data_IF_356420912245
#
_entry.id   IF_356420912245
#
_cell.length_a   1.000
_cell.length_b   1.000
_cell.length_c   1.000
_cell.angle_alpha   90.00
_cell.angle_beta   90.00
_cell.angle_gamma   90.00
#
_symmetry.space_group_name_H-M   'P 1'
#
loop_
_entity.id
_entity.type
_entity.pdbx_description
1 polymer ?
#
# COMPACT_ATOMS: atom_id res chain seq x y z
N UNK A 1 1.76 -12.53 -8.09
CA UNK A 1 0.99 -11.54 -7.95
C UNK A 1 1.80 -10.25 -8.74
N UNK A 2 1.25 -10.39 -9.98
CA UNK A 2 2.73 -9.30 -11.10
C UNK A 2 2.82 -8.11 -10.76
N UNK A 3 2.10 -7.22 -9.77
CA UNK A 3 1.56 -6.21 -9.17
C UNK A 3 2.82 -5.92 -8.19
N UNK A 4 3.32 -7.08 -7.39
CA UNK A 4 3.83 -6.75 -6.21
C UNK A 4 5.31 -6.13 -6.01
N UNK A 5 5.74 -6.22 -7.88
CA UNK A 5 7.20 -6.19 -7.86
C UNK A 5 7.36 -4.85 -7.51
N UNK A 6 6.30 -3.69 -8.04
CA UNK A 6 5.97 -2.69 -8.00
C UNK A 6 5.28 -1.64 -6.64
N UNK A 7 5.10 -2.90 -5.73
CA UNK A 7 4.84 -1.98 -4.03
C UNK A 7 5.77 -1.15 -3.45
N UNK A 8 5.05 -0.16 -3.57
CA UNK A 8 5.69 1.35 -3.40
C UNK A 8 5.57 1.51 -1.73
N UNK A 9 4.68 1.08 -0.90
CA UNK A 9 4.48 1.30 0.45
C UNK A 9 4.15 -0.67 1.29
N UNK A 10 4.14 -0.18 2.06
CA UNK A 10 3.41 -1.24 3.14
C UNK A 10 2.20 -0.78 4.26
N UNK A 11 1.60 -1.48 4.77
CA UNK A 11 0.72 -0.72 5.53
C UNK A 11 0.46 -1.98 6.78
N UNK A 12 0.21 -1.98 7.67
CA UNK A 12 -0.05 -2.90 8.91
C UNK A 12 -1.26 -2.54 9.58
N UNK A 13 -2.38 -3.23 9.86
CA UNK A 13 -3.45 -3.24 10.76
C UNK A 13 -2.59 -2.09 11.93
N UNK A 14 -3.16 -1.06 12.65
CA UNK A 14 -2.95 -0.76 13.74
C UNK A 14 -2.75 -1.47 15.38
N UNK A 15 -3.77 -2.70 14.99
CA UNK A 15 -3.81 -3.75 16.07
C UNK A 15 -2.41 -5.04 16.11
N UNK A 16 -1.82 -4.71 14.82
CA UNK A 16 -0.98 -5.91 14.31
C UNK A 16 0.18 -5.86 15.23
N UNK A 17 0.48 -7.30 15.94
CA UNK A 17 1.78 -6.81 17.17
C UNK A 17 3.33 -6.65 17.15
N UNK A 18 3.08 -6.14 15.43
CA UNK A 18 4.88 -5.51 15.18
C UNK A 18 4.69 -3.90 15.18
N UNK A 19 3.19 -4.21 15.13
CA UNK A 19 2.68 -1.96 15.12
C UNK A 19 3.96 -1.17 15.49
N UNK A 20 3.73 -1.32 17.15
CA UNK A 20 4.39 -0.58 18.31
C UNK A 20 6.18 -0.54 18.13
N UNK A 21 6.31 -1.78 17.74
CA UNK A 21 7.78 -1.90 17.61
C UNK A 21 8.75 -1.29 16.43
N UNK A 22 7.72 -1.10 15.15
CA UNK A 22 8.16 -0.86 13.97
C UNK A 22 8.68 0.64 13.93
N UNK A 23 8.16 1.12 15.60
CA UNK A 23 8.01 2.97 15.34
C UNK A 23 9.71 3.33 15.85
N UNK A 24 10.09 4.28 15.29
CA UNK A 24 11.57 4.69 15.31
C UNK A 24 11.19 6.33 17.24
N UNK A 25 12.29 6.22 17.44
CA UNK A 25 12.19 7.05 18.26
C UNK A 25 11.55 8.50 18.06
N UNK A 26 11.56 9.09 16.66
CA UNK A 26 11.18 10.25 16.32
C UNK A 26 9.44 9.69 16.00
N UNK A 27 9.16 8.87 15.46
CA UNK A 27 7.87 8.41 15.64
C UNK A 27 6.56 8.10 16.38
N UNK A 28 7.68 7.42 17.55
CA UNK A 28 7.08 6.50 18.46
C UNK A 28 5.71 7.06 19.09
N UNK A 29 5.65 8.46 19.29
CA UNK A 29 4.43 9.04 20.08
C UNK A 29 3.37 9.34 19.16
N UNK A 30 3.62 9.46 17.84
CA UNK A 30 2.09 9.80 16.82
C UNK A 30 2.12 8.16 16.43
N UNK A 31 3.07 7.39 16.37
CA UNK A 31 2.57 5.71 16.35
C UNK A 31 1.48 5.29 17.26
N UNK A 32 1.83 5.13 18.93
CA UNK A 32 1.58 5.06 19.75
C UNK A 32 -0.17 5.83 19.99
N UNK A 33 -0.44 7.19 19.65
CA UNK A 33 -0.96 8.09 19.36
C UNK A 33 -2.26 7.13 18.82
N UNK A 34 -2.09 7.31 17.71
CA UNK A 34 -2.64 6.26 16.06
C UNK A 34 -2.92 5.29 16.52
N UNK A 35 -2.62 4.24 17.04
CA UNK A 35 -2.60 2.80 17.32
C UNK A 35 -3.90 2.84 18.44
N UNK A 36 -3.55 3.79 19.50
CA UNK A 36 -4.98 4.28 20.41
C UNK A 36 -6.51 4.66 19.99
N UNK A 37 -6.24 5.64 19.12
CA UNK A 37 -7.19 6.49 18.53
C UNK A 37 -7.92 5.28 17.44
N UNK A 38 -7.41 4.44 16.98
CA UNK A 38 -8.25 3.59 16.38
C UNK A 38 -8.46 2.56 16.98
N UNK A 39 -7.79 2.27 17.96
CA UNK A 39 -8.61 1.10 18.79
C UNK A 39 -10.14 1.42 19.49
N UNK A 40 -10.48 3.01 19.25
CA UNK A 40 -11.82 3.26 19.83
C UNK A 40 -12.48 3.17 18.53
N UNK A 41 -12.19 2.94 17.32
CA UNK A 41 -13.49 2.44 16.22
C UNK A 41 -13.49 1.00 15.96
N UNK A 42 -15.07 0.69 15.98
CA UNK A 42 -15.16 -0.77 15.10
C UNK A 42 -14.73 -1.09 14.01
N UNK A 43 -14.75 -2.20 13.58
CA UNK A 43 -14.56 -2.59 12.17
C UNK A 43 -15.77 -2.04 11.21
N UNK A 44 -16.70 -2.08 11.32
CA UNK A 44 -17.82 -1.23 10.53
C UNK A 44 -17.63 -0.04 10.67
N UNK A 45 -17.30 0.65 11.60
CA UNK A 45 -16.78 2.35 11.03
C UNK A 45 -15.47 2.68 10.37
N UNK A 46 -14.33 1.68 10.32
CA UNK A 46 -13.53 1.67 9.53
C UNK A 46 -13.24 1.12 8.48
N UNK A 47 -14.53 0.36 8.15
CA UNK A 47 -14.51 -0.16 6.94
C UNK A 47 -15.15 1.10 5.79
N UNK A 48 -16.46 1.67 7.10
CA UNK A 48 -17.37 3.00 6.34
C UNK A 48 -16.54 4.32 6.25
N UNK A 49 -15.26 4.20 6.71
CA UNK A 49 -14.58 5.87 6.63
C UNK A 49 -14.21 5.99 5.04
N UNK A 50 -14.56 6.99 4.70
CA UNK A 50 -14.29 7.56 3.31
C UNK A 50 -13.09 8.30 3.76
N UNK A 51 -12.32 9.17 4.19
CA UNK A 51 -11.02 9.19 4.52
C UNK A 51 -10.16 8.45 5.14
N UNK A 52 -9.02 8.27 3.98
CA UNK A 52 -8.10 7.72 4.49
C UNK A 52 -6.83 8.70 6.01
N UNK A 53 -6.64 7.59 7.07
CA UNK A 53 -6.11 8.09 7.95
C UNK A 53 -4.82 6.95 8.05
N UNK A 54 -3.82 7.61 8.69
CA UNK A 54 -2.51 6.05 8.71
C UNK A 54 -0.99 7.52 9.55
N UNK A 55 -0.55 6.62 9.97
CA UNK A 55 0.95 6.84 10.13
C UNK A 55 2.11 6.59 9.81
N UNK A 56 2.98 7.21 9.47
CA UNK A 56 4.40 6.40 9.08
C UNK A 56 4.92 6.08 10.87
N UNK A 57 5.47 4.73 10.40
CA UNK A 57 6.41 4.08 11.11
C UNK A 57 7.48 4.65 11.64
N UNK A 58 8.22 4.72 10.55
CA UNK A 58 9.53 5.36 11.03
C UNK A 58 10.86 4.32 9.81
N UNK A 59 9.94 2.66 9.74
CA UNK A 59 10.96 2.03 9.63
C UNK A 59 10.33 1.60 7.94
N UNK A 60 11.30 0.31 7.10
CA UNK A 60 11.42 0.08 6.22
C UNK A 60 11.18 -1.50 6.44
N UNK A 61 10.69 -1.97 4.96
CA UNK A 61 11.03 -3.08 4.42
C UNK A 61 11.68 -3.36 3.27
N UNK A 62 12.32 -4.36 2.67
CA UNK A 62 12.79 -4.52 1.83
C UNK A 62 11.95 -5.69 0.75
N UNK A 63 11.72 -4.90 -0.50
CA UNK A 63 10.68 -5.98 -1.42
C UNK A 63 11.43 -6.85 -2.10
N UNK A 64 11.21 -8.47 -1.44
CA UNK A 64 12.02 -9.32 -2.44
C UNK A 64 12.18 -9.44 -3.77
N UNK A 65 11.16 -9.23 -4.13
CA UNK A 65 10.83 -8.75 -6.15
C UNK A 65 11.89 -7.85 -6.72
N UNK A 66 11.98 -6.76 -5.77
CA UNK A 66 12.58 -6.31 -6.73
C UNK A 66 14.21 -5.67 -5.97
N UNK A 67 14.50 -5.79 -4.62
CA UNK A 67 15.34 -5.30 -4.03
C UNK A 67 14.79 -3.88 -3.63
N UNK A 68 13.85 -2.96 -3.47
CA UNK A 68 13.41 -1.55 -3.52
C UNK A 68 13.38 -1.52 -1.82
N UNK A 69 13.50 -0.69 -1.08
CA UNK A 69 13.60 -0.25 0.73
C UNK A 69 11.66 0.75 0.37
N UNK A 70 10.71 -0.11 0.95
CA UNK A 70 9.34 0.17 1.14
C UNK A 70 8.60 0.89 2.57
N UNK A 71 8.31 2.58 3.00
CA UNK A 71 8.19 2.34 3.80
C UNK A 71 6.74 1.74 4.50
N UNK A 72 7.23 1.60 5.85
CA UNK A 72 5.97 0.92 6.66
C UNK A 72 5.16 1.74 7.34
N UNK A 73 3.60 1.94 7.02
CA UNK A 73 2.69 2.63 7.26
C UNK A 73 1.55 1.90 8.56
N UNK A 74 1.02 2.63 9.63
CA UNK A 74 -0.62 1.82 9.91
C UNK A 74 -1.44 2.68 9.41
N UNK A 75 -2.13 2.17 9.23
CA UNK A 75 -4.07 2.54 8.84
C UNK A 75 -4.93 1.82 9.47
N UNK A 76 -6.00 2.19 9.58
CA UNK A 76 -6.78 1.89 10.00
C UNK A 76 -8.04 1.00 9.03
N UNK A 77 -8.14 1.31 7.59
CA UNK A 77 -8.43 0.63 6.24
C UNK A 77 -7.97 -0.91 6.03
N UNK A 78 -6.80 -0.90 7.15
CA UNK A 78 -6.35 -2.48 6.99
C UNK A 78 -6.86 -3.47 8.42
N UNK A 79 -7.49 -4.31 7.99
CA UNK A 79 -8.50 -5.41 9.12
C UNK A 79 -7.04 -6.67 9.82
N UNK A 80 -6.80 -6.41 11.05
CA UNK A 80 -5.84 -7.59 11.59
C UNK A 80 -6.12 -9.18 11.28
N UNK A 81 -7.56 -8.94 11.39
CA UNK A 81 -8.44 -10.40 11.26
C UNK A 81 -8.63 -10.95 9.44
N UNK A 82 -7.85 -10.01 9.12
CA UNK A 82 -7.94 -10.59 7.90
C UNK A 82 -6.62 -10.17 7.19
N UNK A 83 -6.21 -11.83 6.69
CA UNK A 83 -5.10 -12.28 6.55
C UNK A 83 -4.13 -12.60 7.38
N UNK A 84 -2.22 -11.98 7.06
CA UNK A 84 -1.73 -11.52 8.42
C UNK A 84 -2.10 -9.51 8.97
N UNK A 85 -2.87 -9.48 8.46
CA UNK A 85 -3.11 -8.13 8.90
C UNK A 85 -2.13 -7.22 8.72
N UNK A 86 -1.19 -7.27 7.67
CA UNK A 86 -0.02 -6.48 6.74
C UNK A 86 -0.20 -6.77 5.21
N UNK A 87 0.02 -5.51 4.17
CA UNK A 87 -0.26 -5.47 3.11
C UNK A 87 0.49 -4.74 2.14
N UNK A 88 0.65 -5.27 0.97
CA UNK A 88 1.87 -4.59 0.37
C UNK A 88 1.09 -4.22 -0.93
N UNK A 89 1.15 -2.57 -0.86
CA UNK A 89 0.23 -1.66 -1.38
C UNK A 89 0.92 -1.45 -2.76
N UNK A 90 -0.22 -1.46 -3.85
CA UNK A 90 0.16 -1.29 -5.18
C UNK A 90 -0.86 -0.10 -5.48
N UNK A 91 -0.66 1.26 -5.02
CA UNK A 91 -1.88 2.50 -5.21
C UNK A 91 -1.73 2.67 -6.74
N UNK A 92 -1.21 2.11 -8.11
CA UNK A 92 -1.63 2.49 -9.36
C UNK A 92 -2.56 1.27 -9.66
N UNK A 93 -3.04 0.14 -8.77
CA UNK A 93 -3.76 -0.74 -9.37
C UNK A 93 -5.28 -1.21 -8.04
N UNK A 94 -5.07 -0.78 -7.32
CA UNK A 94 -5.99 -0.59 -6.05
C UNK A 94 -6.35 0.68 -5.71
N UNK A 95 -7.53 0.68 -5.72
CA UNK A 95 -8.83 2.18 -5.70
C UNK A 95 -7.95 2.61 -3.80
N UNK A 96 -8.19 1.71 -2.84
CA UNK A 96 -8.20 2.27 -1.24
C UNK A 96 -6.85 2.45 -1.22
N UNK A 97 -5.69 1.78 -1.99
CA UNK A 97 -3.93 2.27 -1.77
C UNK A 97 -3.62 3.28 -2.62
N UNK A 98 -4.46 3.72 -3.76
CA UNK A 98 -4.58 5.08 -4.53
C UNK A 98 -4.71 6.13 -3.69
N UNK A 99 -5.93 6.11 -3.03
CA UNK A 99 -6.40 7.21 -2.08
C UNK A 99 -5.63 7.63 -1.22
N UNK A 100 -4.97 6.67 -0.35
CA UNK A 100 -3.93 6.33 0.63
C UNK A 100 -2.40 6.95 -0.12
N UNK A 101 -2.22 6.86 -1.46
CA UNK A 101 -0.83 7.32 -1.85
C UNK A 101 -0.87 8.96 -1.97
N UNK A 102 -2.20 8.74 -2.53
CA UNK A 102 -2.64 10.26 -3.08
C UNK A 102 -2.73 11.30 -2.40
N UNK A 103 -3.06 10.95 -0.72
CA UNK A 103 -3.42 11.61 0.48
C UNK A 103 -2.01 12.33 1.57
N UNK A 104 -1.07 11.05 1.08
CA UNK A 104 0.26 10.80 1.70
C UNK A 104 1.13 10.90 0.72
N UNK A 105 1.03 11.47 -0.52
CA UNK A 105 2.54 11.65 -1.11
C UNK A 105 3.57 10.29 -1.67
N UNK A 106 2.56 9.69 -1.55
CA UNK A 106 3.49 7.90 -1.44
C UNK A 106 3.55 7.99 -3.24
N UNK A 107 4.65 7.00 -3.74
CA UNK A 107 4.99 7.14 -5.80
C UNK A 107 3.77 5.69 -5.34
N UNK A 108 2.95 6.14 -7.21
CA UNK A 108 2.35 5.59 -7.37
C UNK A 108 3.41 4.95 -9.10
N UNK A 109 3.48 3.26 -8.54
CA UNK A 109 4.19 2.88 -10.04
C UNK A 109 3.00 1.85 -10.78
N UNK A 110 2.39 2.71 -12.22
CA UNK A 110 2.07 1.75 -12.78
C UNK A 110 2.68 0.51 -13.36
N UNK A 111 1.84 -0.87 -13.04
CA UNK A 111 2.90 -1.92 -13.87
C UNK A 111 2.00 -2.67 -14.88
N UNK A 112 0.41 -2.36 -14.94
CA UNK A 112 -0.14 -2.83 -15.84
C UNK A 112 -0.90 -1.60 -16.79
N UNK A 113 -0.56 -1.65 -17.94
CA UNK A 113 -1.66 -0.88 -19.14
C UNK A 113 -2.06 -1.19 -20.30
N UNK A 114 -3.31 -0.87 -20.43
CA UNK A 114 -4.20 -0.89 -21.47
C UNK A 114 -3.03 -1.40 -23.13
N UNK A 115 -2.37 -0.07 -23.50
CA UNK A 115 -1.60 -0.50 -24.71
C UNK A 115 -0.47 -0.33 -24.42
N UNK A 116 0.10 -1.07 -23.60
CA UNK A 116 1.92 -0.49 -23.17
C UNK A 116 2.40 0.95 -22.37
N UNK A 117 1.23 1.74 -22.55
CA UNK A 117 1.28 3.44 -22.70
C UNK A 117 1.30 3.37 -20.88
N UNK A 118 1.90 4.02 -19.95
CA UNK A 118 1.93 4.46 -18.94
C UNK A 118 1.03 5.55 -18.86
N UNK A 119 0.14 5.66 -17.51
CA UNK A 119 -0.82 6.90 -17.93
C UNK A 119 0.07 8.17 -16.94
N UNK A 120 0.11 9.05 -17.69
CA UNK A 120 0.64 10.66 -17.26
C UNK A 120 -0.55 11.00 -16.21
N UNK A 121 0.16 11.16 -14.94
CA UNK A 121 -0.72 11.84 -13.92
C UNK A 121 -2.08 11.01 -13.68
N UNK A 122 -1.78 9.65 -13.22
CA UNK A 122 -3.13 9.55 -13.01
C UNK A 122 -4.42 10.06 -11.46
N UNK A 123 -5.60 9.82 -12.31
CA UNK A 123 -6.55 10.56 -11.29
C UNK A 123 -7.35 9.29 -10.57
N UNK A 124 -6.94 8.30 -11.08
CA UNK A 124 -8.05 7.00 -10.28
C UNK A 124 -6.76 5.96 -10.70
N UNK A 125 -7.44 4.64 -10.17
CA UNK A 125 -5.99 3.75 -9.84
C UNK A 125 -6.43 2.99 -11.26
N UNK A 126 -5.83 1.88 -12.35
CA UNK A 126 -5.93 1.40 -13.19
C UNK A 126 -6.27 -0.14 -12.64
N UNK A 127 -7.50 -1.14 -12.51
CA UNK A 127 -8.04 -1.91 -11.73
C UNK A 127 -8.14 -2.79 -12.94
N UNK A 128 -8.21 -2.99 -14.29
CA UNK A 128 -8.15 -3.93 -15.00
C UNK A 128 -6.92 -4.74 -15.09
N UNK A 129 -7.61 -5.84 -14.65
CA UNK A 129 -6.96 -7.41 -14.52
C UNK A 129 -5.61 -7.49 -15.50
N UNK A 130 -6.18 -6.97 -16.95
CA UNK A 130 -5.55 -7.60 -18.36
C UNK A 130 -4.46 -6.52 -18.33
N UNK A 131 -3.59 -6.29 -19.43
CA UNK A 131 -2.83 -5.31 -20.42
C UNK A 131 -1.79 -5.77 -20.22
N UNK A 132 -0.56 -5.00 -20.95
CA UNK A 132 0.73 -5.22 -20.65
C UNK A 132 1.71 -4.85 -19.73
N UNK A 133 2.62 -5.25 -19.57
CA UNK A 133 3.39 -5.39 -18.39
C UNK A 133 4.22 -3.78 -18.50
N UNK A 134 4.25 -2.85 -17.81
CA UNK A 134 5.39 -1.69 -18.60
C UNK A 134 6.01 -2.14 -16.33
N UNK A 135 7.04 -0.94 -16.23
CA UNK A 135 7.61 -0.89 -14.99
C UNK A 135 8.67 -1.95 -14.18
N UNK A 136 8.60 -3.45 -15.45
CA UNK A 136 8.70 -4.77 -14.57
C UNK A 136 9.69 -5.28 -14.95
N UNK A 137 10.59 -4.34 -15.38
CA UNK A 137 11.76 -5.07 -15.57
C UNK A 137 11.90 -6.32 -16.71
N UNK A 138 12.36 -7.41 -16.68
CA UNK A 138 11.82 -8.47 -17.70
C UNK A 138 10.90 -9.22 -18.13
N UNK A 139 9.95 -8.27 -17.66
CA UNK A 139 8.33 -8.62 -17.87
C UNK A 139 7.83 -7.36 -18.61
N UNK A 140 8.48 -6.74 -19.05
CA UNK A 140 8.18 -5.50 -19.56
C UNK A 140 7.65 -6.06 -21.01
N UNK A 141 6.80 -5.61 -20.87
CA UNK A 141 6.04 -6.00 -23.05
C UNK A 141 5.12 -7.33 -23.12
N UNK A 142 5.15 -8.22 -21.99
CA UNK A 142 4.02 -8.98 -21.79
C UNK A 142 2.72 -9.31 -21.41
N UNK A 143 1.97 -9.92 -21.34
CA UNK A 143 0.36 -9.79 -21.06
C UNK A 143 0.62 -10.17 -20.00
N UNK A 144 -0.22 -9.60 -18.66
CA UNK A 144 -0.58 -9.68 -17.45
C UNK A 144 -1.11 -11.24 -17.02
N UNK A 145 -2.06 -11.35 -17.95
CA UNK A 145 -2.60 -12.80 -18.20
C UNK A 145 -1.46 -14.03 -18.43
N UNK A 146 -0.70 -13.69 -18.57
CA UNK A 146 0.36 -15.06 -18.45
C UNK A 146 1.37 -15.29 -17.70
N UNK A 147 1.57 -14.15 -16.77
CA UNK A 147 2.22 -14.37 -15.25
C UNK A 147 1.79 -14.86 -14.52
#
# INVERSE_FOLDING_TARGET
DVYKRQATFMVLAPEHELAASLATDETREAVEKYIYDASMKSNVDRLQDKEKTGVFTGSYAINPLSGAKTPIWLSDYVLADYGTGAIMCVPAHDDRDFEFAKKFNIPIIQVIAKDGKEIENMTEAYTEASGTMINSGDWNGMESSVL
#
